data_IF_945048380256
#
_entry.id   IF_945048380256
#
_cell.length_a   1.000
_cell.length_b   1.000
_cell.length_c   1.000
_cell.angle_alpha   90.00
_cell.angle_beta   90.00
_cell.angle_gamma   90.00
#
_symmetry.space_group_name_H-M   'P 1'
#
loop_
_entity.id
_entity.type
_entity.pdbx_description
1 polymer ?
#
# COMPACT_ATOMS: atom_id res chain seq x y z
N UNK A 1 -17.85 33.02 -25.83
CA UNK A 1 -17.98 31.71 -25.48
C UNK A 1 -17.61 30.88 -26.58
N UNK A 2 -18.51 31.56 -27.89
CA UNK A 2 -17.71 30.09 -28.93
C UNK A 2 -16.66 29.93 -29.70
N UNK A 3 -15.60 30.77 -29.18
CA UNK A 3 -13.78 30.07 -29.40
C UNK A 3 -13.52 29.29 -28.72
N UNK A 4 -14.43 28.79 -27.77
CA UNK A 4 -13.27 27.68 -26.80
C UNK A 4 -14.47 26.22 -27.01
N UNK A 5 -15.59 26.62 -27.26
CA UNK A 5 -16.44 25.47 -27.29
C UNK A 5 -15.69 25.06 -28.83
N UNK A 6 -15.53 25.83 -29.67
CA UNK A 6 -14.91 25.16 -31.51
C UNK A 6 -13.87 24.52 -31.24
N UNK A 7 -12.69 25.25 -29.97
CA UNK A 7 -11.51 24.44 -29.74
C UNK A 7 -11.69 22.96 -29.05
N UNK A 8 -12.44 22.88 -28.07
CA UNK A 8 -12.72 21.33 -27.66
C UNK A 8 -13.33 20.37 -28.47
N UNK A 9 -13.91 20.72 -29.52
CA UNK A 9 -15.04 20.07 -30.59
C UNK A 9 -13.70 19.96 -31.55
N UNK A 10 -12.70 20.67 -31.73
CA UNK A 10 -11.65 20.12 -32.64
C UNK A 10 -10.83 19.13 -32.18
N UNK A 11 -10.39 19.48 -30.64
CA UNK A 11 -9.24 18.46 -29.89
C UNK A 11 -10.44 17.09 -30.46
N UNK A 12 -11.14 16.68 -29.97
CA UNK A 12 -12.29 15.74 -30.03
C UNK A 12 -12.11 14.94 -31.19
N UNK A 13 -12.54 16.02 -32.71
CA UNK A 13 -12.22 15.40 -33.42
C UNK A 13 -10.93 15.02 -34.00
N UNK A 14 -9.86 15.50 -33.79
CA UNK A 14 -8.23 14.57 -33.49
C UNK A 14 -8.12 13.26 -32.47
N UNK A 15 -9.03 13.29 -32.19
CA UNK A 15 -9.23 12.23 -30.82
C UNK A 15 -9.52 11.19 -31.14
N UNK A 16 -10.44 11.50 -32.29
CA UNK A 16 -11.47 10.18 -32.77
C UNK A 16 -10.67 9.91 -33.55
N UNK A 17 -10.01 10.81 -34.75
CA UNK A 17 -9.07 10.71 -35.64
C UNK A 17 -7.94 9.47 -35.24
N UNK A 18 -7.31 10.16 -34.32
CA UNK A 18 -6.10 9.43 -33.56
C UNK A 18 -6.59 7.62 -33.62
N UNK A 19 -7.55 7.34 -32.63
CA UNK A 19 -8.44 6.68 -31.98
C UNK A 19 -8.50 5.88 -33.51
N UNK A 20 -9.56 5.97 -34.64
CA UNK A 20 -9.89 5.25 -35.75
C UNK A 20 -8.55 4.93 -36.74
N UNK A 21 -7.76 5.68 -36.39
CA UNK A 21 -5.88 5.06 -37.01
C UNK A 21 -5.37 3.83 -36.18
N UNK A 22 -5.21 4.11 -35.09
CA UNK A 22 -4.70 2.71 -34.18
C UNK A 22 -5.63 1.64 -34.44
N UNK A 23 -6.48 1.73 -34.60
CA UNK A 23 -8.24 0.44 -34.88
C UNK A 23 -7.80 0.22 -35.84
N UNK A 24 -7.07 0.86 -37.24
CA UNK A 24 -6.56 0.47 -38.59
C UNK A 24 -5.52 -0.08 -38.42
N UNK A 25 -4.78 0.20 -37.78
CA UNK A 25 -3.03 -0.33 -37.78
C UNK A 25 -3.28 -1.66 -37.23
N UNK A 26 -3.67 -1.81 -36.08
CA UNK A 26 -4.15 -3.04 -35.19
C UNK A 26 -4.68 -4.19 -35.86
N UNK A 27 -6.03 -3.84 -36.94
CA UNK A 27 -6.78 -4.79 -38.10
C UNK A 27 -5.91 -4.89 -38.90
N UNK A 28 -4.54 -4.22 -39.87
CA UNK A 28 -3.57 -4.63 -40.62
C UNK A 28 -2.54 -6.08 -40.41
N UNK A 29 -2.15 -5.43 -38.93
CA UNK A 29 -1.38 -6.11 -38.09
C UNK A 29 -2.23 -7.80 -38.13
N UNK A 30 -3.08 -7.65 -37.76
CA UNK A 30 -3.84 -8.89 -37.23
C UNK A 30 -3.60 -9.95 -38.82
N UNK A 31 -4.04 -9.14 -39.84
CA UNK A 31 -4.24 -9.70 -41.55
C UNK A 31 -2.82 -10.24 -41.70
N UNK A 32 -1.42 -9.30 -41.07
CA UNK A 32 -0.25 -9.60 -41.83
C UNK A 32 0.61 -11.18 -40.88
N UNK A 33 -0.51 -11.20 -39.88
CA UNK A 33 0.25 -12.60 -38.98
C UNK A 33 -0.75 -13.91 -39.07
N UNK A 34 -1.71 -13.61 -39.71
CA UNK A 34 -2.70 -14.82 -40.41
C UNK A 34 -2.21 -15.49 -41.88
N UNK A 35 -1.19 -14.59 -42.68
CA UNK A 35 -0.56 -15.28 -43.56
C UNK A 35 1.14 -16.10 -43.45
N UNK A 36 1.37 -16.07 -41.97
CA UNK A 36 3.09 -16.66 -41.63
C UNK A 36 2.42 -17.95 -41.20
N UNK A 37 2.59 -19.21 -41.44
CA UNK A 37 2.09 -20.67 -40.28
C UNK A 37 2.41 -21.54 -41.35
N UNK A 38 4.18 -21.61 -40.90
CA UNK A 38 4.74 -22.50 -41.33
C UNK A 38 6.29 -22.57 -40.90
N UNK A 39 6.60 -23.02 -39.69
CA UNK A 39 7.99 -23.67 -39.12
C UNK A 39 8.77 -23.27 -37.54
N UNK A 40 8.65 -24.22 -37.05
CA UNK A 40 9.10 -24.99 -35.73
C UNK A 40 9.59 -23.38 -34.60
N UNK A 41 9.30 -24.39 -33.62
CA UNK A 41 9.96 -23.81 -32.83
C UNK A 41 11.67 -23.95 -32.06
N UNK A 42 12.05 -22.90 -31.56
CA UNK A 42 12.97 -23.04 -30.60
C UNK A 42 13.36 -21.77 -30.34
N UNK A 43 13.65 -21.51 -28.53
CA UNK A 43 14.45 -19.74 -28.42
C UNK A 43 14.02 -18.81 -27.57
N UNK A 44 13.00 -19.30 -26.75
CA UNK A 44 12.51 -17.48 -26.20
C UNK A 44 13.61 -17.07 -25.19
N UNK A 45 14.79 -15.94 -26.13
CA UNK A 45 15.11 -15.03 -24.94
C UNK A 45 14.61 -13.80 -24.66
N UNK A 46 14.64 -13.62 -23.70
CA UNK A 46 13.88 -12.09 -23.85
C UNK A 46 14.64 -11.17 -23.88
N UNK A 47 14.78 -10.51 -24.81
CA UNK A 47 15.20 -9.38 -25.27
C UNK A 47 14.43 -8.89 -24.83
N UNK A 48 14.94 -7.54 -23.92
CA UNK A 48 14.50 -6.49 -23.57
C UNK A 48 14.03 -5.77 -24.81
N UNK A 49 12.75 -5.34 -25.06
CA UNK A 49 12.05 -4.28 -26.16
C UNK A 49 12.36 -2.88 -25.42
N UNK A 50 13.08 -2.78 -25.79
CA UNK A 50 13.36 -1.00 -25.99
C UNK A 50 11.89 -0.31 -26.67
N UNK A 51 11.68 0.85 -25.95
CA UNK A 51 10.47 1.17 -25.94
C UNK A 51 11.10 1.93 -27.20
N UNK A 52 10.57 1.84 -28.63
CA UNK A 52 10.50 1.99 -29.84
C UNK A 52 8.88 3.62 -29.56
N UNK A 53 10.17 4.81 -30.00
CA UNK A 53 8.82 5.62 -29.86
C UNK A 53 7.75 5.73 -30.87
N UNK A 54 7.07 5.32 -30.63
CA UNK A 54 5.07 5.34 -31.34
C UNK A 54 5.23 6.35 -31.62
N UNK A 55 5.26 7.03 -32.81
CA UNK A 55 4.88 8.65 -33.19
C UNK A 55 3.48 8.87 -33.07
N UNK A 56 2.57 7.60 -33.58
CA UNK A 56 0.97 7.66 -33.13
C UNK A 56 0.76 7.65 -31.53
N UNK A 57 1.51 7.13 -30.48
CA UNK A 57 1.17 7.27 -29.22
C UNK A 57 1.50 9.00 -28.45
N UNK A 58 2.64 9.41 -29.18
CA UNK A 58 2.98 10.27 -28.89
C UNK A 58 1.60 11.66 -29.14
N UNK A 59 1.84 11.61 -30.17
CA UNK A 59 0.68 12.20 -30.72
C UNK A 59 -0.67 12.35 -30.23
N UNK A 60 -1.21 10.75 -29.66
CA UNK A 60 -2.33 10.45 -28.70
C UNK A 60 -1.97 11.28 -27.18
N UNK A 61 -0.68 11.07 -26.67
CA UNK A 61 -0.22 11.39 -25.29
C UNK A 61 -0.37 13.22 -25.58
N UNK A 62 -0.23 13.71 -26.51
CA UNK A 62 -0.32 15.27 -26.73
C UNK A 62 -1.90 15.76 -26.75
N UNK A 63 -2.76 15.19 -27.58
CA UNK A 63 -3.73 15.60 -27.97
C UNK A 63 -5.19 15.31 -26.65
N UNK A 64 -4.47 14.24 -26.01
CA UNK A 64 -4.92 14.09 -24.40
C UNK A 64 -5.20 14.54 -23.53
N UNK A 65 -3.37 15.25 -23.33
CA UNK A 65 -2.59 16.28 -22.59
C UNK A 65 -3.63 17.72 -23.01
N UNK A 66 -3.78 18.45 -24.12
CA UNK A 66 -4.23 19.35 -24.51
C UNK A 66 -5.85 19.46 -24.48
N UNK A 67 -6.44 18.30 -24.25
CA UNK A 67 -7.98 17.77 -24.58
C UNK A 67 -8.14 18.37 -22.53
N UNK A 68 -7.32 17.90 -21.50
CA UNK A 68 -7.33 18.09 -20.10
C UNK A 68 -7.03 19.40 -20.12
N UNK A 69 -6.10 20.00 -20.27
CA UNK A 69 -5.40 21.42 -20.23
C UNK A 69 -6.82 22.27 -20.56
N UNK A 70 -7.27 22.29 -21.78
CA UNK A 70 -8.77 23.13 -22.10
C UNK A 70 -9.66 22.82 -21.35
N UNK A 71 -10.07 21.72 -20.83
CA UNK A 71 -11.14 21.05 -19.65
C UNK A 71 -10.67 22.22 -18.87
N UNK A 72 -9.59 22.33 -18.15
CA UNK A 72 -9.12 22.75 -16.60
C UNK A 72 -9.15 24.22 -16.81
N UNK A 73 -8.78 24.61 -17.97
CA UNK A 73 -8.96 26.19 -18.19
C UNK A 73 -10.06 26.81 -19.00
N UNK A 74 -11.36 25.98 -18.75
CA UNK A 74 -12.68 26.80 -19.20
C UNK A 74 -13.10 27.61 -18.46
N UNK A 75 -13.61 28.75 -18.71
CA UNK A 75 -14.08 29.86 -17.89
C UNK A 75 -15.63 29.21 -17.50
N UNK A 76 -16.82 29.01 -16.80
CA UNK A 76 -17.76 28.91 -16.24
C UNK A 76 -18.77 29.73 -16.79
N UNK A 77 -19.93 29.40 -17.41
CA UNK A 77 -21.13 30.29 -17.24
C UNK A 77 -22.41 29.47 -16.84
N UNK A 78 -23.37 29.65 -17.15
CA UNK A 78 -24.40 28.97 -16.54
C UNK A 78 -24.70 27.74 -16.86
N UNK A 79 -24.10 27.09 -18.19
CA UNK A 79 -24.41 25.67 -18.63
C UNK A 79 -23.34 25.27 -17.83
N UNK A 80 -23.15 24.96 -16.60
CA UNK A 80 -21.48 24.55 -15.79
C UNK A 80 -21.24 23.30 -16.50
N UNK A 81 -21.90 21.87 -16.36
CA UNK A 81 -21.95 20.74 -17.23
C UNK A 81 -21.49 20.46 -18.48
N UNK A 82 -21.34 21.91 -19.16
CA UNK A 82 -21.21 21.87 -20.58
C UNK A 82 -19.75 21.53 -21.19
N UNK A 83 -19.23 21.81 -19.61
CA UNK A 83 -17.66 21.28 -19.82
C UNK A 83 -17.43 20.01 -19.29
N UNK A 84 -16.44 19.14 -20.09
CA UNK A 84 -16.28 17.52 -20.28
C UNK A 84 -16.08 17.44 -18.60
N UNK A 85 -15.14 17.83 -18.21
CA UNK A 85 -14.59 17.65 -16.80
C UNK A 85 -15.96 17.23 -15.67
N UNK A 86 -16.45 18.42 -15.53
CA UNK A 86 -17.68 19.16 -14.36
C UNK A 86 -18.73 17.81 -15.09
N UNK A 87 -18.97 17.55 -16.58
CA UNK A 87 -20.04 16.14 -16.62
C UNK A 87 -19.44 15.20 -16.21
N UNK A 88 -18.51 14.79 -16.20
CA UNK A 88 -18.15 13.26 -16.31
C UNK A 88 -17.84 13.29 -14.28
N UNK A 89 -17.77 14.29 -13.51
CA UNK A 89 -17.41 14.40 -12.39
C UNK A 89 -18.87 14.21 -11.39
N UNK A 90 -19.91 14.59 -12.06
CA UNK A 90 -21.53 14.98 -11.81
C UNK A 90 -21.55 13.53 -12.10
N UNK A 91 -21.44 12.70 -13.37
CA UNK A 91 -22.44 11.58 -13.53
C UNK A 91 -21.36 10.66 -12.63
N UNK A 92 -20.22 10.50 -12.19
CA UNK A 92 -19.53 9.94 -11.22
C UNK A 92 -20.11 9.60 -9.90
N UNK A 93 -20.81 10.88 -9.57
CA UNK A 93 -22.51 10.79 -8.27
C UNK A 93 -23.60 9.51 -8.61
N UNK A 94 -23.71 9.04 -9.53
CA UNK A 94 -24.58 8.25 -9.82
C UNK A 94 -24.27 6.89 -10.13
N UNK A 95 -25.09 5.64 -9.07
CA UNK A 95 -24.28 4.09 -9.26
C UNK A 95 -25.36 4.01 -10.32
N UNK A 96 -24.79 2.69 -11.27
CA UNK A 96 -25.28 1.78 -12.46
C UNK A 96 -27.24 1.86 -11.77
N UNK A 97 -27.47 1.46 -10.25
CA UNK A 97 -28.57 1.44 -9.74
C UNK A 97 -29.69 2.54 -10.06
N UNK A 98 -28.89 3.65 -10.82
CA UNK A 98 -29.51 4.95 -10.54
C UNK A 98 -29.67 5.53 -9.05
N UNK A 99 -29.18 4.98 -8.35
CA UNK A 99 -28.34 5.17 -6.56
C UNK A 99 -27.53 6.57 -6.62
N UNK A 100 -27.42 7.68 -5.85
CA UNK A 100 -26.57 8.10 -5.60
C UNK A 100 -25.29 7.65 -4.75
N UNK A 101 -23.80 8.15 -5.08
CA UNK A 101 -22.92 7.49 -4.52
C UNK A 101 -23.08 8.64 -3.07
N UNK A 102 -22.42 7.70 -1.81
CA UNK A 102 -22.34 8.52 -0.44
C UNK A 102 -20.77 9.48 -0.48
N UNK A 103 -21.91 10.51 0.13
CA UNK A 103 -20.77 12.03 0.34
C UNK A 103 -19.41 11.71 0.15
N UNK A 104 -19.03 11.06 0.91
CA UNK A 104 -17.57 9.89 1.40
C UNK A 104 -16.81 9.63 0.56
N UNK A 105 -17.45 8.82 -0.32
CA UNK A 105 -17.13 8.35 -1.72
C UNK A 105 -16.64 9.11 -2.65
N UNK A 106 -18.16 9.87 -3.30
CA UNK A 106 -17.89 11.25 -4.50
C UNK A 106 -17.00 12.07 -3.98
N UNK A 107 -17.08 12.78 -3.23
CA UNK A 107 -15.41 13.75 -2.50
C UNK A 107 -14.41 13.04 -2.70
N UNK A 108 -13.80 11.67 -2.54
CA UNK A 108 -12.82 11.43 -2.47
C UNK A 108 -12.28 10.80 -4.33
N UNK A 109 -13.15 10.83 -5.19
CA UNK A 109 -13.09 10.88 -6.56
C UNK A 109 -13.01 12.28 -7.58
N UNK A 110 -13.87 13.62 -6.43
CA UNK A 110 -13.12 14.93 -7.05
C UNK A 110 -11.82 14.87 -6.34
N UNK A 111 -11.29 14.46 -5.13
CA UNK A 111 -10.27 15.12 -4.71
C UNK A 111 -9.06 14.42 -5.72
N UNK A 112 -8.62 12.77 -6.12
CA UNK A 112 -8.70 11.96 -7.39
C UNK A 112 -8.33 13.83 -8.41
N UNK A 113 -9.60 14.02 -9.12
CA UNK A 113 -9.36 14.71 -10.09
C UNK A 113 -8.91 16.40 -10.56
N UNK A 114 -9.32 16.86 -8.63
CA UNK A 114 -8.08 18.12 -8.18
C UNK A 114 -6.48 17.84 -8.34
N UNK A 115 -6.38 16.47 -7.64
CA UNK A 115 -5.11 15.95 -7.75
C UNK A 115 -4.11 15.64 -9.41
N UNK A 116 -4.89 14.99 -10.01
CA UNK A 116 -4.26 14.77 -10.99
C UNK A 116 -4.50 15.99 -12.14
N UNK A 117 -5.61 17.14 -11.96
CA UNK A 117 -5.30 18.43 -12.43
C UNK A 117 -4.46 19.60 -12.55
N UNK A 118 -3.86 19.13 -10.96
CA UNK A 118 -3.05 19.81 -10.66
C UNK A 118 -1.54 19.36 -11.27
N UNK A 119 -1.13 17.89 -11.18
CA UNK A 119 0.16 17.54 -11.91
C UNK A 119 0.05 18.15 -13.46
N UNK A 120 -1.28 17.84 -14.24
CA UNK A 120 -1.45 18.23 -15.58
C UNK A 120 -1.18 19.89 -15.34
N UNK A 121 -1.60 20.10 -15.09
CA UNK A 121 -1.79 22.15 -14.85
C UNK A 121 -0.17 22.55 -14.23
N UNK A 122 0.48 21.48 -13.43
CA UNK A 122 2.08 21.63 -13.62
C UNK A 122 2.76 21.73 -14.88
N UNK A 123 2.48 20.58 -15.53
CA UNK A 123 3.41 20.29 -16.78
C UNK A 123 3.37 21.58 -17.78
N UNK A 124 1.99 21.85 -17.44
CA UNK A 124 1.73 22.93 -18.51
C UNK A 124 2.09 24.63 -18.67
N UNK A 125 2.29 24.59 -17.14
CA UNK A 125 2.87 25.95 -16.70
C UNK A 125 4.77 26.10 -16.91
N UNK A 126 5.16 24.92 -16.78
CA UNK A 126 6.60 24.33 -16.67
C UNK A 126 7.15 23.96 -18.30
N UNK A 127 6.07 23.56 -18.95
CA UNK A 127 6.81 23.58 -20.68
C UNK A 127 7.81 23.95 -21.22
N UNK A 128 7.82 25.27 -21.46
CA UNK A 128 9.07 26.09 -21.53
C UNK A 128 10.05 26.53 -20.91
N UNK A 129 10.28 25.94 -19.48
CA UNK A 129 11.45 25.56 -18.45
C UNK A 129 11.91 24.46 -18.65
N UNK A 130 13.06 23.95 -19.66
CA UNK A 130 12.91 22.52 -19.22
C UNK A 130 14.20 22.42 -17.91
N UNK A 131 14.26 21.00 -17.55
CA UNK A 131 14.26 20.82 -15.87
C UNK A 131 15.89 20.68 -16.42
N UNK A 132 16.58 20.98 -17.20
CA UNK A 132 17.94 20.17 -17.72
C UNK A 132 18.75 21.31 -18.45
N UNK A 133 19.01 21.95 -17.68
CA UNK A 133 20.12 23.21 -18.13
C UNK A 133 21.29 22.89 -17.29
N UNK A 134 22.30 22.75 -17.97
CA UNK A 134 23.51 22.25 -16.65
C UNK A 134 23.93 23.79 -16.68
N UNK A 135 23.91 24.35 -16.72
CA UNK A 135 24.40 26.20 -17.18
C UNK A 135 23.75 27.40 -16.04
N UNK A 136 22.53 26.42 -15.02
CA UNK A 136 21.70 27.63 -14.06
C UNK A 136 22.44 27.15 -13.02
N UNK A 137 22.34 27.85 -11.99
CA UNK A 137 22.73 27.65 -11.03
C UNK A 137 21.05 28.09 -9.87
N UNK A 138 20.61 27.99 -10.85
CA UNK A 138 18.58 28.00 -10.24
C UNK A 138 18.14 27.08 -10.57
N UNK A 139 17.34 26.00 -10.11
CA UNK A 139 16.45 24.70 -10.95
C UNK A 139 15.26 25.11 -11.71
N UNK A 140 14.60 26.47 -11.44
CA UNK A 140 13.94 26.93 -11.74
C UNK A 140 13.66 28.44 -12.24
N UNK A 141 13.80 29.38 -13.57
CA UNK A 141 13.79 30.41 -13.63
C UNK A 141 12.05 31.22 -12.95
N UNK A 142 12.76 32.53 -12.30
CA UNK A 142 11.41 33.15 -11.88
C UNK A 142 10.28 33.68 -12.66
N UNK A 143 10.99 33.74 -13.88
CA UNK A 143 9.71 34.23 -14.69
C UNK A 143 8.48 32.59 -14.92
N UNK A 144 9.09 31.46 -14.79
CA UNK A 144 8.34 30.53 -14.72
C UNK A 144 8.09 30.25 -13.13
N UNK A 145 8.29 30.39 -12.13
CA UNK A 145 7.54 30.35 -10.99
C UNK A 145 6.33 32.11 -10.57
N UNK A 146 6.48 32.94 -11.52
CA UNK A 146 5.89 34.08 -11.95
C UNK A 146 3.80 33.71 -12.69
N UNK A 147 4.45 32.90 -13.67
CA UNK A 147 3.90 32.07 -14.31
C UNK A 147 2.84 31.11 -14.04
N UNK A 148 3.34 30.40 -12.97
CA UNK A 148 2.61 29.33 -11.94
C UNK A 148 1.52 30.04 -11.27
N UNK A 149 2.25 31.24 -10.47
CA UNK A 149 1.65 31.56 -9.51
C UNK A 149 0.47 32.67 -10.21
N UNK A 150 0.56 32.78 -11.18
CA UNK A 150 -0.42 33.77 -11.86
C UNK A 150 -1.74 33.02 -12.47
N UNK A 151 -0.94 31.68 -13.03
CA UNK A 151 -2.15 30.36 -13.76
C UNK A 151 -2.63 30.08 -12.63
N UNK A 152 -1.94 29.48 -11.27
CA UNK A 152 -2.93 29.29 -10.21
C UNK A 152 -3.82 29.98 -9.87
N UNK A 153 -3.44 31.20 -9.65
CA UNK A 153 -4.65 31.98 -9.44
C UNK A 153 -5.72 32.19 -10.68
N UNK A 154 -5.77 32.37 -11.81
CA UNK A 154 -6.57 32.98 -12.60
C UNK A 154 -7.36 31.35 -12.82
N UNK A 155 -6.82 29.71 -13.04
CA UNK A 155 -7.53 28.98 -13.05
C UNK A 155 -7.61 27.51 -11.77
N UNK A 156 -7.23 27.47 -10.91
CA UNK A 156 -6.70 26.58 -10.07
C UNK A 156 -7.56 27.18 -8.59
N UNK A 157 -7.66 28.21 -8.45
CA UNK A 157 -7.70 29.14 -7.41
C UNK A 157 -9.40 29.20 -7.34
N UNK A 158 -10.05 29.01 -5.81
CA UNK A 158 -11.66 29.21 -5.50
C UNK A 158 -11.99 30.53 -6.04
N UNK A 159 -13.01 30.33 -6.37
CA UNK A 159 -13.37 31.94 -7.26
C UNK A 159 -12.74 32.21 -8.74
N UNK A 160 -12.47 31.27 -9.19
CA UNK A 160 -11.71 31.84 -10.62
C UNK A 160 -13.20 31.55 -11.50
N UNK A 161 -14.14 30.96 -11.20
CA UNK A 161 -15.05 30.65 -12.24
C UNK A 161 -14.85 29.48 -13.42
N UNK A 162 -14.11 28.57 -12.68
CA UNK A 162 -13.29 27.45 -13.44
C UNK A 162 -13.84 26.04 -12.96
N UNK A 163 -13.59 25.05 -14.11
CA UNK A 163 -14.29 23.58 -13.19
C UNK A 163 -13.52 22.92 -12.23
N UNK A 164 -11.91 23.87 -11.87
CA UNK A 164 -11.73 23.56 -10.33
C UNK A 164 -11.89 23.90 -9.52
N UNK A 165 -12.44 25.72 -9.56
CA UNK A 165 -12.97 26.07 -8.54
C UNK A 165 -14.39 25.34 -8.46
N UNK A 166 -15.23 25.06 -8.99
CA UNK A 166 -16.62 24.79 -8.70
C UNK A 166 -16.50 22.76 -8.03
N UNK A 167 -15.51 22.09 -8.37
CA UNK A 167 -14.89 20.97 -8.11
C UNK A 167 -14.75 21.23 -6.05
N UNK A 168 -13.63 22.42 -6.05
CA UNK A 168 -13.46 23.00 -4.87
C UNK A 168 -14.71 23.30 -3.98
N UNK A 169 -15.39 23.84 -4.51
CA UNK A 169 -16.83 24.20 -3.64
C UNK A 169 -17.71 23.21 -3.55
N UNK A 170 -17.98 22.01 -4.99
CA UNK A 170 -18.48 20.85 -4.19
C UNK A 170 -17.95 20.14 -3.04
N UNK A 171 -16.65 20.08 -3.18
CA UNK A 171 -15.90 19.07 -2.04
C UNK A 171 -16.08 19.46 -0.59
N UNK A 172 -16.09 21.29 -0.53
CA UNK A 172 -16.35 22.02 0.50
C UNK A 172 -17.59 21.66 1.06
N UNK A 173 -18.85 21.89 0.06
CA UNK A 173 -20.05 21.20 0.33
C UNK A 173 -20.30 19.89 0.91
N UNK A 174 -19.67 19.23 0.20
CA UNK A 174 -19.48 17.53 0.64
C UNK A 174 -18.85 16.86 1.98
N UNK A 175 -18.04 17.76 1.86
CA UNK A 175 -17.21 18.20 3.66
C UNK A 175 -18.33 18.24 4.76
N UNK A 176 -19.03 19.37 4.46
CA UNK A 176 -20.10 19.77 5.61
C UNK A 176 -20.90 18.40 5.84
N UNK A 177 -21.07 17.45 4.67
CA UNK A 177 -22.77 16.37 5.25
C UNK A 177 -21.51 14.71 5.32
N UNK A 178 -20.49 15.55 5.27
CA UNK A 178 -19.62 14.32 5.67
C UNK A 178 -19.83 13.96 7.32
N UNK A 179 -19.72 15.67 7.78
CA UNK A 179 -19.38 15.55 8.86
C UNK A 179 -20.78 15.56 9.73
N UNK A 180 -22.07 15.66 8.92
CA UNK A 180 -23.37 15.18 9.75
C UNK A 180 -23.19 13.78 9.25
N UNK A 181 -22.84 13.10 8.18
CA UNK A 181 -23.53 11.93 8.48
C UNK A 181 -22.45 10.84 9.51
N UNK A 182 -21.60 11.27 10.28
CA UNK A 182 -21.29 9.99 11.04
C UNK A 182 -20.69 9.27 10.26
N UNK A 183 -19.09 8.68 10.26
CA UNK A 183 -18.51 7.75 9.59
C UNK A 183 -19.40 6.38 9.07
N UNK A 184 -19.32 5.78 8.49
CA UNK A 184 -19.99 4.50 8.61
C UNK A 184 -19.37 3.18 9.75
N UNK A 185 -20.37 3.15 10.83
CA UNK A 185 -19.45 2.36 11.97
C UNK A 185 -18.68 1.30 11.15
N UNK A 186 -17.12 1.33 11.41
CA UNK A 186 -16.25 0.32 11.28
C UNK A 186 -16.70 -0.89 12.23
N UNK A 187 -16.83 -0.59 13.53
CA UNK A 187 -17.41 -1.86 14.40
C UNK A 187 -18.08 -2.06 14.64
N UNK A 188 -19.12 -2.69 14.72
CA UNK A 188 -20.41 -2.82 15.03
C UNK A 188 -20.78 -4.03 15.94
N UNK A 189 -21.01 -4.01 17.27
CA UNK A 189 -21.32 -4.70 18.21
C UNK A 189 -22.89 -5.90 17.74
N UNK A 190 -23.20 -7.16 17.95
CA UNK A 190 -24.47 -7.21 18.10
C UNK A 190 -25.17 -7.41 19.31
N UNK A 191 -26.14 -7.32 19.77
CA UNK A 191 -27.02 -7.02 20.90
C UNK A 191 -26.17 -8.15 22.05
N UNK A 192 -26.10 -8.99 21.83
CA UNK A 192 -25.64 -10.07 22.64
C UNK A 192 -24.53 -10.08 22.74
N UNK A 193 -23.19 -8.73 22.37
CA UNK A 193 -21.92 -9.15 22.76
C UNK A 193 -21.03 -10.06 22.39
N UNK A 194 -21.70 -10.95 21.69
CA UNK A 194 -20.87 -12.01 21.21
C UNK A 194 -20.56 -12.04 19.68
N UNK A 195 -20.50 -11.32 19.26
CA UNK A 195 -19.97 -10.94 17.74
C UNK A 195 -20.02 -9.42 17.21
N UNK A 196 -18.76 -9.45 16.99
CA UNK A 196 -17.78 -7.86 16.49
C UNK A 196 -18.40 -8.14 14.97
N UNK A 197 -18.56 -7.03 14.27
CA UNK A 197 -18.55 -6.61 12.86
C UNK A 197 -17.05 -5.87 12.55
N UNK A 198 -16.58 -6.07 11.74
CA UNK A 198 -15.37 -5.29 11.60
C UNK A 198 -14.89 -4.92 9.83
N UNK A 199 -15.41 -3.68 9.57
CA UNK A 199 -16.09 -3.17 7.94
C UNK A 199 -16.78 -4.35 7.68
N UNK A 200 -17.87 -4.56 7.89
CA UNK A 200 -18.58 -6.03 7.42
C UNK A 200 -17.91 -7.24 7.65
N UNK A 201 -17.29 -7.68 8.24
CA UNK A 201 -16.67 -9.22 8.39
C UNK A 201 -17.28 -9.39 10.26
N UNK A 202 -17.37 -10.90 9.85
CA UNK A 202 -18.27 -11.31 11.52
C UNK A 202 -16.73 -11.60 12.54
N UNK A 203 -16.88 -11.56 12.80
CA UNK A 203 -16.15 -11.95 13.87
C UNK A 203 -16.50 -12.07 15.74
N UNK A 204 -16.30 -13.96 15.65
CA UNK A 204 -16.88 -14.18 16.95
C UNK A 204 -15.66 -13.72 17.82
N UNK A 205 -16.51 -13.77 19.14
CA UNK A 205 -16.14 -13.92 20.59
C UNK A 205 -15.31 -15.43 20.54
N UNK A 206 -16.29 -16.25 20.45
CA UNK A 206 -15.62 -17.74 20.04
C UNK A 206 -14.47 -17.64 19.48
N UNK A 207 -14.81 -17.75 17.76
CA UNK A 207 -13.25 -17.85 17.09
C UNK A 207 -12.47 -16.80 17.43
N UNK A 208 -12.31 -15.76 18.18
CA UNK A 208 -11.43 -15.11 18.64
C UNK A 208 -10.70 -15.65 19.89
N UNK A 209 -11.49 -16.04 20.77
CA UNK A 209 -10.73 -17.25 22.24
C UNK A 209 -10.29 -18.34 21.27
N UNK A 210 -10.66 -19.32 20.29
CA UNK A 210 -10.23 -19.98 19.66
C UNK A 210 -8.66 -19.99 18.59
N UNK A 211 -8.68 -18.47 18.07
CA UNK A 211 -7.56 -18.04 17.51
C UNK A 211 -6.39 -17.92 18.86
N UNK A 212 -6.79 -17.68 19.70
CA UNK A 212 -5.76 -17.06 20.58
C UNK A 212 -5.04 -18.42 21.55
N UNK A 213 -6.00 -19.40 21.70
CA UNK A 213 -5.77 -20.71 22.10
C UNK A 213 -4.81 -21.46 21.20
N UNK A 214 -5.22 -21.49 20.02
CA UNK A 214 -4.18 -21.83 19.02
C UNK A 214 -3.29 -21.74 18.99
N UNK A 215 -2.74 -20.10 18.71
CA UNK A 215 -1.54 -18.90 18.63
C UNK A 215 -0.47 -19.63 20.05
N UNK A 216 -1.14 -19.50 21.04
CA UNK A 216 -0.45 -19.91 22.46
C UNK A 216 -0.32 -21.76 22.54
N UNK A 217 -1.28 -22.50 21.86
CA UNK A 217 -0.80 -24.01 21.89
C UNK A 217 0.36 -24.46 20.69
N UNK A 218 0.18 -23.37 20.11
CA UNK A 218 1.72 -23.80 18.33
C UNK A 218 2.65 -23.25 18.92
N UNK A 219 3.06 -21.46 19.61
CA UNK A 219 4.20 -21.29 20.57
C UNK A 219 4.70 -22.52 21.94
N UNK A 220 3.77 -22.73 22.57
CA UNK A 220 4.48 -24.19 23.42
C UNK A 220 4.40 -25.39 22.71
N UNK A 221 4.09 -25.53 21.56
CA UNK A 221 4.51 -26.65 20.58
C UNK A 221 5.78 -26.53 20.35
N UNK A 222 6.06 -25.35 19.94
CA UNK A 222 7.64 -25.16 19.55
C UNK A 222 8.69 -24.75 20.65
N UNK A 223 7.96 -24.15 21.73
CA UNK A 223 8.79 -24.29 23.15
C UNK A 223 9.27 -25.05 23.59
N UNK A 224 8.48 -26.81 23.46
CA UNK A 224 8.23 -28.24 24.17
C UNK A 224 9.68 -28.62 22.99
N UNK A 225 9.55 -28.73 21.96
CA UNK A 225 11.01 -29.21 21.08
C UNK A 225 11.52 -28.63 21.55
N UNK A 226 12.18 -26.80 21.52
CA UNK A 226 13.42 -26.33 22.20
C UNK A 226 13.72 -26.76 23.49
N UNK A 227 12.88 -27.36 24.23
CA UNK A 227 13.07 -27.99 25.89
C UNK A 227 13.38 -29.46 25.81
N UNK A 228 13.62 -29.97 24.58
CA UNK A 228 13.17 -31.56 24.44
C UNK A 228 12.72 -32.47 25.28
N UNK A 229 11.07 -31.66 25.05
CA UNK A 229 9.71 -32.35 24.94
C UNK A 229 9.71 -32.41 26.77
N UNK A 230 10.07 -31.52 26.62
CA UNK A 230 10.39 -31.02 29.16
C UNK A 230 9.36 -30.04 28.59
N UNK A 231 8.45 -29.09 28.16
CA UNK A 231 7.91 -28.02 28.55
C UNK A 231 6.85 -28.14 29.70
N UNK A 232 6.42 -29.24 29.72
CA UNK A 232 5.06 -29.33 30.41
C UNK A 232 5.23 -29.84 31.69
N UNK A 233 6.18 -30.32 32.10
CA UNK A 233 6.67 -30.46 33.59
C UNK A 233 7.52 -29.05 34.10
N UNK A 234 8.10 -28.43 32.90
CA UNK A 234 8.99 -26.96 33.01
C UNK A 234 7.94 -26.14 33.71
N UNK A 235 6.37 -26.30 32.82
CA UNK A 235 5.59 -25.22 32.89
C UNK A 235 4.69 -25.44 34.19
N UNK A 236 4.51 -26.25 34.72
CA UNK A 236 3.99 -26.55 36.37
C UNK A 236 5.46 -26.07 37.48
N UNK A 237 6.78 -25.88 37.52
CA UNK A 237 7.35 -25.40 38.13
C UNK A 237 7.18 -24.01 38.28
N UNK A 238 6.67 -22.93 36.96
CA UNK A 238 6.98 -21.80 37.00
C UNK A 238 5.32 -21.16 37.46
N UNK A 239 5.25 -20.76 38.36
CA UNK A 239 4.34 -20.28 38.89
C UNK A 239 4.23 -18.55 38.74
N UNK A 240 3.22 -17.87 37.70
CA UNK A 240 3.42 -16.87 37.11
C UNK A 240 3.20 -15.68 38.27
N UNK A 241 2.24 -15.60 39.62
CA UNK A 241 2.06 -15.28 40.47
C UNK A 241 3.43 -15.15 41.42
N UNK A 242 4.55 -15.53 41.28
CA UNK A 242 5.86 -15.53 42.26
C UNK A 242 6.84 -14.93 41.37
N UNK A 243 6.33 -14.45 40.24
CA UNK A 243 7.48 -13.63 38.83
C UNK A 243 6.99 -12.13 39.60
N UNK A 244 8.28 -11.35 39.92
CA UNK A 244 8.80 -9.87 40.15
C UNK A 244 9.00 -9.55 38.59
N UNK A 245 8.02 -8.77 38.01
CA UNK A 245 8.38 -7.57 37.01
C UNK A 245 8.11 -5.91 37.41
N UNK A 246 9.24 -5.44 37.29
CA UNK A 246 9.36 -4.15 37.74
C UNK A 246 9.17 -2.19 36.20
N UNK A 247 8.38 -1.88 36.18
CA UNK A 247 9.30 -0.96 35.22
C UNK A 247 10.13 -0.29 35.72
N UNK A 248 10.22 -0.58 36.77
CA UNK A 248 11.46 1.03 37.34
C UNK A 248 12.75 0.31 37.38
N UNK A 249 13.02 -1.21 36.88
CA UNK A 249 13.76 -2.23 36.59
C UNK A 249 14.68 -2.02 35.56
N UNK A 250 15.01 -0.92 34.98
CA UNK A 250 15.68 -0.32 33.79
C UNK A 250 17.15 -0.32 33.51
N UNK A 251 18.14 -0.49 32.57
CA UNK A 251 19.20 -0.39 32.45
C UNK A 251 19.77 -1.75 31.34
N UNK A 252 21.06 -1.56 31.05
CA UNK A 252 21.63 -2.78 30.29
C UNK A 252 21.75 -3.76 31.13
N UNK A 253 20.91 -4.91 29.85
CA UNK A 253 21.10 -6.02 30.94
C UNK A 253 20.03 -6.57 31.65
N UNK A 254 18.99 -5.60 32.24
CA UNK A 254 17.67 -5.29 33.28
C UNK A 254 16.66 -6.21 32.36
N UNK A 255 15.89 -7.18 32.80
CA UNK A 255 14.82 -7.28 32.56
C UNK A 255 14.15 -7.86 34.17
N UNK A 256 12.99 -8.71 33.95
CA UNK A 256 12.04 -10.11 34.60
C UNK A 256 13.03 -10.92 35.05
N UNK A 257 13.96 -11.69 33.60
CA UNK A 257 14.68 -12.44 33.79
C UNK A 257 15.99 -12.64 34.96
N UNK A 258 16.57 -11.25 34.77
CA UNK A 258 17.78 -10.88 35.61
C UNK A 258 17.31 -10.12 36.93
N UNK A 259 16.03 -10.66 37.54
CA UNK A 259 15.79 -9.41 38.52
C UNK A 259 16.16 -10.74 39.61
N UNK A 260 16.75 -10.12 40.80
CA UNK A 260 17.31 -11.14 42.00
C UNK A 260 16.01 -11.82 42.46
N UNK A 261 14.76 -11.26 42.52
CA UNK A 261 13.49 -12.02 43.17
C UNK A 261 13.10 -13.27 42.32
N UNK A 262 13.16 -13.07 40.76
CA UNK A 262 13.36 -14.59 40.29
C UNK A 262 14.57 -15.12 39.76
N UNK A 263 15.24 -14.86 40.79
CA UNK A 263 16.53 -16.00 40.87
C UNK A 263 16.17 -17.19 40.82
N UNK A 264 14.84 -17.95 41.25
CA UNK A 264 14.09 -19.25 41.44
C UNK A 264 14.43 -20.09 40.11
N UNK A 265 14.03 -19.42 38.97
CA UNK A 265 13.37 -19.26 37.82
C UNK A 265 14.58 -20.16 36.88
N UNK A 266 16.03 -19.66 37.31
CA UNK A 266 17.56 -20.06 37.10
C UNK A 266 17.14 -19.75 35.41
N UNK A 267 16.60 -18.41 35.05
CA UNK A 267 16.81 -18.60 33.91
C UNK A 267 18.46 -17.97 32.63
N UNK A 268 18.69 -18.57 31.46
CA UNK A 268 19.25 -18.67 30.44
C UNK A 268 20.29 -20.02 30.02
N UNK A 269 21.03 -19.50 29.59
CA UNK A 269 21.67 -20.69 28.31
C UNK A 269 22.27 -22.18 29.47
N UNK A 270 22.26 -21.55 30.50
CA UNK A 270 23.08 -23.42 31.59
C UNK A 270 21.29 -23.99 31.62
N UNK A 271 20.00 -23.49 31.72
CA UNK A 271 18.75 -24.58 31.81
C UNK A 271 18.82 -25.07 30.66
N UNK A 272 18.90 -24.84 29.32
CA UNK A 272 19.11 -25.09 28.23
C UNK A 272 19.80 -26.38 27.95
N UNK A 273 21.03 -26.11 28.35
CA UNK A 273 22.23 -26.49 28.30
C UNK A 273 21.87 -27.77 29.29
N UNK A 274 21.02 -28.06 30.21
CA UNK A 274 20.81 -29.27 30.97
C UNK A 274 20.02 -30.10 30.03
N UNK A 275 18.81 -29.25 29.71
CA UNK A 275 17.65 -30.24 29.09
C UNK A 275 18.07 -30.51 27.92
N UNK A 276 18.89 -30.15 27.15
CA UNK A 276 18.86 -30.38 25.61
C UNK A 276 20.26 -30.50 24.70
N UNK A 277 21.00 -30.33 26.17
CA UNK A 277 22.81 -30.24 25.58
C UNK A 277 23.51 -31.41 25.13
N UNK A 278 23.28 -32.84 25.59
CA UNK A 278 23.28 -34.09 25.25
C UNK A 278 22.96 -34.80 23.64
N UNK A 279 21.82 -33.91 23.47
CA UNK A 279 21.34 -33.94 21.71
C UNK A 279 21.96 -32.56 21.67
N UNK A 280 22.19 -32.12 21.67
CA UNK A 280 23.26 -30.81 20.61
C UNK A 280 24.87 -30.69 20.84
N UNK A 281 25.39 -31.26 21.83
CA UNK A 281 26.93 -31.91 21.73
C UNK A 281 27.08 -33.25 21.93
N UNK A 282 28.51 -33.30 22.20
CA UNK A 282 29.18 -34.47 22.45
C UNK A 282 30.22 -34.04 22.81
N UNK A 283 30.87 -35.09 23.89
CA UNK A 283 32.03 -34.69 24.35
C UNK A 283 33.14 -36.01 23.82
N UNK A 284 34.33 -35.42 23.08
CA UNK A 284 35.27 -36.46 22.42
C UNK A 284 36.34 -36.33 23.07
N UNK A 285 37.30 -36.92 23.14
CA UNK A 285 38.65 -36.97 23.50
C UNK A 285 39.59 -36.16 22.84
N UNK A 286 40.36 -35.14 23.30
CA UNK A 286 41.47 -34.17 22.37
C UNK A 286 42.68 -34.32 22.74
N UNK A 287 42.99 -35.51 22.90
CA UNK A 287 43.79 -36.58 21.90
C UNK A 287 45.37 -36.25 22.83
N UNK A 288 45.21 -35.01 24.68
CA UNK A 288 46.42 -34.82 24.92
C UNK A 288 45.92 -35.00 26.46
N UNK A 289 44.80 -36.21 26.69
CA UNK A 289 44.51 -36.26 28.28
C UNK A 289 43.35 -35.33 28.57
N UNK A 290 42.83 -34.79 27.37
CA UNK A 290 41.43 -33.80 27.95
C UNK A 290 40.57 -33.90 27.05
N UNK A 291 39.03 -33.49 27.47
CA UNK A 291 38.26 -33.74 26.75
C UNK A 291 37.95 -32.35 26.04
N UNK A 292 37.78 -32.78 24.93
CA UNK A 292 36.34 -31.46 23.77
C UNK A 292 35.02 -32.01 23.77
N UNK A 293 34.49 -30.57 23.82
CA UNK A 293 32.71 -30.28 22.77
C UNK A 293 33.21 -30.20 21.66
N UNK A 294 32.31 -31.41 21.26
CA UNK A 294 32.17 -31.33 19.87
C UNK A 294 30.17 -30.63 19.49
N UNK A 295 30.20 -30.28 18.44
CA UNK A 295 28.79 -29.54 18.06
C UNK A 295 27.89 -30.67 17.03
N UNK A 296 27.04 -31.04 17.62
CA UNK A 296 26.37 -31.90 16.63
C UNK A 296 25.48 -31.17 15.24
N UNK A 297 25.93 -30.88 14.56
CA UNK A 297 25.79 -29.93 13.39
C UNK A 297 24.59 -29.90 12.96
N UNK A 298 24.04 -30.87 12.63
CA UNK A 298 22.32 -31.47 12.26
C UNK A 298 21.57 -30.79 13.48
N UNK A 299 21.58 -31.16 14.51
CA UNK A 299 20.74 -31.42 15.18
C UNK A 299 20.67 -29.70 16.44
N UNK A 300 21.89 -28.73 16.10
CA UNK A 300 21.51 -27.44 15.97
C UNK A 300 20.98 -26.95 15.26
N UNK A 301 21.20 -27.10 13.45
CA UNK A 301 20.65 -26.48 12.42
C UNK A 301 18.86 -27.00 12.59
N UNK A 302 18.24 -27.88 13.65
CA UNK A 302 17.06 -28.22 13.40
C UNK A 302 16.69 -27.32 14.36
N UNK A 303 17.60 -27.37 15.57
CA UNK A 303 17.25 -26.16 17.00
C UNK A 303 16.75 -24.76 16.31
N UNK A 304 17.79 -24.17 15.39
CA UNK A 304 18.03 -23.16 15.35
C UNK A 304 16.57 -22.83 13.72
N UNK A 305 16.07 -23.91 13.27
CA UNK A 305 15.11 -23.73 12.97
C UNK A 305 13.96 -23.69 13.96
N UNK A 306 13.59 -24.39 14.98
CA UNK A 306 12.49 -24.36 15.63
C UNK A 306 12.51 -22.67 16.12
N UNK A 307 13.63 -22.64 16.87
CA UNK A 307 14.23 -21.10 17.16
C UNK A 307 13.36 -20.27 15.94
N UNK A 308 13.49 -20.31 14.87
CA UNK A 308 12.89 -19.75 14.41
C UNK A 308 11.20 -19.70 14.04
N UNK A 309 10.68 -20.58 13.98
CA UNK A 309 9.31 -20.90 14.02
C UNK A 309 8.78 -20.37 15.38
N UNK A 310 9.43 -20.71 16.91
CA UNK A 310 9.00 -20.09 18.21
C UNK A 310 8.82 -18.79 18.00
N UNK A 311 9.89 -17.89 17.43
CA UNK A 311 9.55 -16.18 17.18
C UNK A 311 8.60 -16.16 16.44
N UNK A 312 8.46 -16.79 15.40
CA UNK A 312 7.37 -16.40 14.30
C UNK A 312 5.73 -16.26 15.13
N UNK A 313 5.82 -17.37 16.02
CA UNK A 313 4.40 -18.12 16.59
C UNK A 313 4.25 -16.61 17.74
N UNK A 314 5.36 -17.04 18.33
CA UNK A 314 5.75 -15.69 19.52
C UNK A 314 4.96 -14.19 19.29
N UNK A 315 5.71 -13.47 18.18
CA UNK A 315 4.76 -12.75 18.07
C UNK A 315 3.43 -12.29 17.75
N UNK A 316 2.12 -12.93 16.88
CA UNK A 316 1.21 -12.86 17.42
C UNK A 316 0.43 -12.84 18.61
N UNK A 317 0.74 -14.24 19.49
CA UNK A 317 0.55 -14.62 20.71
C UNK A 317 0.57 -13.46 21.68
N UNK A 318 1.99 -12.73 21.43
CA UNK A 318 2.12 -11.55 22.49
C UNK A 318 0.80 -9.90 22.19
N UNK A 319 0.27 -10.47 21.28
CA UNK A 319 -0.49 -9.79 20.81
C UNK A 319 -2.05 -9.42 21.05
N UNK A 320 -2.32 -10.82 20.87
CA UNK A 320 -4.16 -11.28 21.62
C UNK A 320 -4.11 -11.09 22.82
#
# INVERSE_FOLDING_TARGET
MDRYSNSLAAIVQRLDTVADKKKRQGQQQVSREGDRDAGSAEGREEGEEGEEDDPDKEALDEAVFDFCIKSIKQKLGRKQYHNPLLHFTAVLGIKEDGTWVPSHTHTRFLAGFLWCGRILMLEHFFEDDPYDSEDSTCDTSFAAIDRFQKGHRDWLATGSYTPFSAIIQWMTYGRGYRNQEGGQARVLWDSDGTTLHYLGDKITVGSFQQTAQALVREAEGWLDKLMGGQWSQIRETIRLRDIADSLVFEGPGRSFATNRRNAWLKPGAEKLTRLVGATLWKIVNAGNGGSRVECRRRAIEECLGWLRQFRSSIFPAVHV
#
